data_IF_078209539104
#
_entry.id   IF_078209539104
#
_cell.length_a   1.000
_cell.length_b   1.000
_cell.length_c   1.000
_cell.angle_alpha   90.00
_cell.angle_beta   90.00
_cell.angle_gamma   90.00
#
_symmetry.space_group_name_H-M   'P 1'
#
loop_
_entity.id
_entity.type
_entity.pdbx_description
1 polymer ?
#
# COMPACT_ATOMS: atom_id res chain seq x y z
N UNK A 1 18.61 2.53 3.91
CA UNK A 1 17.34 1.16 3.78
C UNK A 1 16.72 1.37 5.23
N UNK A 2 15.58 1.69 4.57
CA UNK A 2 14.44 0.97 5.73
C UNK A 2 14.25 -0.14 5.71
N UNK A 3 14.67 -0.88 6.89
CA UNK A 3 14.01 -2.55 6.99
C UNK A 3 12.59 -2.53 6.06
N UNK A 4 12.12 -3.74 5.46
CA UNK A 4 11.72 -3.73 4.57
C UNK A 4 10.19 -4.51 5.16
N UNK A 5 10.52 -4.89 6.58
CA UNK A 5 9.61 -5.07 7.88
C UNK A 5 8.86 -3.53 8.43
N UNK A 6 9.61 -2.84 8.17
CA UNK A 6 9.02 -1.38 8.37
C UNK A 6 8.04 -0.82 7.41
N UNK A 7 8.48 -1.40 6.59
CA UNK A 7 7.47 -0.43 5.35
C UNK A 7 6.62 -1.57 5.04
N UNK A 8 6.51 -2.98 5.36
CA UNK A 8 5.35 -3.85 5.12
C UNK A 8 4.16 -3.35 6.72
N UNK A 9 4.76 -2.58 7.62
CA UNK A 9 3.78 -2.64 8.64
C UNK A 9 3.45 -1.14 8.28
N UNK A 10 4.01 -0.31 8.14
CA UNK A 10 3.44 1.20 7.61
C UNK A 10 2.25 0.83 6.35
N UNK A 11 2.52 0.26 5.46
CA UNK A 11 1.38 -0.44 4.77
C UNK A 11 0.53 -0.81 5.08
N UNK A 12 0.41 -1.90 6.26
CA UNK A 12 -0.29 -2.44 6.54
C UNK A 12 -1.46 -1.83 7.52
N UNK A 13 -0.78 -0.66 8.10
CA UNK A 13 -1.78 0.49 8.35
C UNK A 13 -2.57 1.27 7.65
N UNK A 14 -1.94 1.40 6.14
CA UNK A 14 -2.52 2.40 5.26
C UNK A 14 -3.57 1.67 4.58
N UNK A 15 -3.54 0.36 4.28
CA UNK A 15 -4.55 -0.82 3.84
C UNK A 15 -5.45 -1.32 5.19
N UNK A 16 -5.81 -0.93 6.07
CA UNK A 16 -6.09 -1.01 7.01
C UNK A 16 -8.47 -0.88 6.63
N UNK A 17 -8.77 -1.84 6.50
CA UNK A 17 -10.07 -2.00 6.05
C UNK A 17 -11.45 -0.46 6.55
N UNK A 18 -10.55 -0.59 7.82
CA UNK A 18 -11.76 0.12 9.13
C UNK A 18 -11.42 0.95 9.35
N UNK A 19 -9.70 1.49 9.48
CA UNK A 19 -9.31 3.07 9.82
C UNK A 19 -8.07 3.27 8.55
N UNK A 20 -7.75 2.69 7.71
CA UNK A 20 -6.57 3.01 6.87
C UNK A 20 -7.47 4.35 5.61
N UNK A 21 -6.01 5.13 5.17
CA UNK A 21 -6.26 5.68 4.56
C UNK A 21 -6.72 5.59 3.73
N UNK A 22 -6.27 4.90 2.74
CA UNK A 22 -6.93 3.73 1.37
C UNK A 22 -8.18 3.99 1.20
N UNK A 23 -8.77 3.40 2.56
CA UNK A 23 -10.33 3.13 2.22
C UNK A 23 -11.16 4.33 2.48
N UNK A 24 -10.48 5.57 3.35
CA UNK A 24 -10.93 6.95 3.90
C UNK A 24 -10.69 7.07 2.43
N UNK A 25 -10.11 7.25 1.56
CA UNK A 25 -9.82 7.99 0.71
C UNK A 25 -10.85 6.87 -1.01
N UNK A 26 -10.87 6.24 -0.45
CA UNK A 26 -12.52 5.21 -1.15
C UNK A 26 -13.72 6.06 -1.31
N UNK A 27 -13.86 5.81 0.53
CA UNK A 27 -14.85 6.44 0.45
C UNK A 27 -15.40 7.86 0.80
N UNK A 28 -14.42 9.33 0.16
CA UNK A 28 -14.70 10.36 -0.60
C UNK A 28 -15.03 10.10 -1.84
N UNK A 29 -14.58 9.77 -2.70
CA UNK A 29 -15.18 9.39 -4.29
C UNK A 29 -15.95 8.68 -4.35
N UNK A 30 -16.78 8.04 -3.04
CA UNK A 30 -18.01 7.72 -2.89
C UNK A 30 -18.07 5.77 -3.38
N UNK A 31 -16.56 5.08 -3.57
CA UNK A 31 -16.39 3.99 -3.28
C UNK A 31 -16.61 2.69 -2.57
N UNK A 32 -16.74 1.42 -2.48
CA UNK A 32 -16.94 0.73 -1.42
C UNK A 32 -15.47 0.35 -0.99
N UNK A 33 -15.46 0.22 0.34
CA UNK A 33 -14.49 -0.39 0.45
C UNK A 33 -13.37 -1.55 0.21
N UNK A 34 -12.42 -1.84 -0.21
CA UNK A 34 -11.85 -3.22 -0.57
C UNK A 34 -11.48 -3.65 0.17
N UNK A 35 -11.31 -4.98 0.40
CA UNK A 35 -10.41 -6.39 1.22
C UNK A 35 -9.21 -6.09 0.91
N UNK A 36 -8.38 -4.95 0.86
CA UNK A 36 -7.02 -5.15 0.68
C UNK A 36 -6.18 -6.49 1.59
N UNK A 37 -6.17 -6.55 2.71
CA UNK A 37 -5.37 -7.74 3.47
C UNK A 37 -5.81 -9.08 3.40
N UNK A 38 -7.51 -8.61 2.95
CA UNK A 38 -7.99 -9.91 3.53
C UNK A 38 -8.08 -11.37 2.29
N UNK A 39 -8.59 -10.60 0.97
CA UNK A 39 -8.96 -11.01 -0.36
C UNK A 39 -7.41 -11.60 -1.09
N UNK A 40 -7.26 -12.95 -1.55
CA UNK A 40 -5.83 -13.03 -2.16
C UNK A 40 -5.80 -11.94 -3.62
N UNK A 41 -6.95 -11.43 -4.34
CA UNK A 41 -6.65 -11.26 -5.28
C UNK A 41 -5.54 -9.32 -4.80
N UNK A 42 -6.32 -8.48 -3.92
CA UNK A 42 -6.07 -7.57 -3.19
C UNK A 42 -5.08 -7.61 -2.88
N UNK A 43 -4.51 -8.39 -1.87
CA UNK A 43 -3.55 -9.05 -1.17
C UNK A 43 -2.13 -8.62 -1.71
N UNK A 44 -2.14 -9.29 -2.99
CA UNK A 44 -1.20 -9.32 -4.37
C UNK A 44 -1.55 -7.94 -4.33
N UNK A 45 -2.01 -7.15 -4.63
CA UNK A 45 -1.85 -5.44 -5.12
C UNK A 45 -1.13 -4.89 -4.01
N UNK A 46 -1.90 -5.04 -3.13
CA UNK A 46 -1.17 -4.19 -1.92
C UNK A 46 0.33 -4.62 -1.52
N UNK A 47 0.59 -5.77 -1.74
CA UNK A 47 2.36 -6.20 -1.84
C UNK A 47 2.42 -5.34 -3.11
N UNK A 48 2.11 -5.63 -4.20
CA UNK A 48 3.25 -5.26 -5.40
C UNK A 48 3.20 -3.38 -5.15
N UNK A 49 2.11 -2.66 -4.55
CA UNK A 49 1.85 -1.38 -4.35
C UNK A 49 3.03 -0.93 -3.68
N UNK A 50 3.22 -1.55 -2.46
CA UNK A 50 4.34 -1.58 -1.17
C UNK A 50 5.46 -1.90 -1.71
N UNK A 51 5.80 -3.27 -2.26
CA UNK A 51 7.32 -3.21 -3.12
C UNK A 51 7.90 -1.97 -4.25
N UNK A 52 6.72 -1.75 -5.19
CA UNK A 52 7.21 -0.78 -5.71
C UNK A 52 7.77 1.05 -5.29
N UNK A 53 7.21 0.94 -4.02
CA UNK A 53 6.79 2.15 -3.51
C UNK A 53 8.31 2.27 -2.58
N UNK A 54 8.61 0.90 -2.21
CA UNK A 54 10.35 0.82 -1.85
C UNK A 54 11.38 1.26 -2.49
N UNK A 55 10.81 0.92 -4.04
CA UNK A 55 12.31 0.34 -4.83
C UNK A 55 12.43 1.82 -5.97
N UNK A 56 10.57 2.44 -5.96
CA UNK A 56 11.01 3.78 -6.96
C UNK A 56 11.85 4.72 -6.48
N UNK A 57 11.92 5.08 -5.16
CA UNK A 57 13.12 6.42 -4.99
C UNK A 57 14.67 6.41 -5.27
N UNK A 58 15.04 5.14 -4.95
CA UNK A 58 16.57 4.29 -5.76
C UNK A 58 16.63 4.51 -7.28
N UNK A 59 14.93 3.49 -8.13
CA UNK A 59 15.46 3.92 -9.55
C UNK A 59 15.09 5.35 -10.28
N UNK A 60 14.38 5.99 -9.11
CA UNK A 60 14.81 7.75 -10.05
C UNK A 60 16.16 8.45 -9.71
N UNK A 61 16.66 7.72 -8.94
CA UNK A 61 18.01 7.99 -8.45
C UNK A 61 19.12 8.03 -9.80
N UNK A 62 18.47 6.84 -10.05
CA UNK A 62 19.62 6.20 -11.21
C UNK A 62 19.29 6.24 -12.40
N UNK A 63 17.96 7.01 -12.91
CA UNK A 63 17.84 7.56 -14.08
C UNK A 63 17.79 8.96 -14.34
N UNK A 64 18.42 9.61 -12.73
CA UNK A 64 18.74 11.11 -13.35
C UNK A 64 20.22 11.20 -13.64
#
# INVERSE_FOLDING_TARGET
>A
MIAPAVVGLNFRWLFNTQYGLVDALLRMFNLPDIPWLTHPAWALVSVIVADVWQNTPLMVLLFL
#
